data_IF_456854021666
#
_entry.id   IF_456854021666
#
_cell.length_a   1.000
_cell.length_b   1.000
_cell.length_c   1.000
_cell.angle_alpha   90.00
_cell.angle_beta   90.00
_cell.angle_gamma   90.00
#
_symmetry.space_group_name_H-M   'P 1'
#
loop_
_entity.id
_entity.type
_entity.pdbx_description
1 polymer ?
#
# COMPACT_ATOMS: atom_id res chain seq x y z
N UNK A 1 -2.13 39.59 9.53
CA UNK A 1 -2.34 37.92 9.93
C UNK A 1 -0.92 37.90 8.52
N UNK A 2 -0.11 37.38 9.21
CA UNK A 2 0.99 36.34 8.18
C UNK A 2 0.37 35.24 7.74
N UNK A 3 0.01 35.13 6.02
CA UNK A 3 0.09 34.02 5.17
C UNK A 3 1.40 33.17 5.59
N UNK A 4 1.00 31.57 6.33
CA UNK A 4 1.84 30.34 6.69
C UNK A 4 1.54 30.09 4.77
N UNK A 5 2.85 30.49 4.37
CA UNK A 5 3.01 29.88 2.51
C UNK A 5 3.49 28.31 3.31
N UNK A 6 2.63 27.41 2.30
CA UNK A 6 3.06 26.19 2.28
C UNK A 6 4.32 26.10 1.39
N UNK A 7 5.03 25.13 2.42
CA UNK A 7 6.11 24.71 2.06
C UNK A 7 6.59 24.05 0.71
N UNK A 8 7.33 23.84 -0.70
CA UNK A 8 7.43 23.83 -1.92
C UNK A 8 7.92 22.12 -1.01
N UNK A 9 7.58 21.00 -2.53
CA UNK A 9 8.13 19.59 -1.56
C UNK A 9 9.33 19.40 -1.60
N UNK A 10 10.40 20.08 -2.72
CA UNK A 10 12.00 20.53 -2.65
C UNK A 10 12.33 20.43 -1.04
N UNK A 11 11.83 21.49 -0.61
CA UNK A 11 12.27 22.14 0.67
C UNK A 11 11.87 21.45 2.22
N UNK A 12 11.32 20.04 1.69
CA UNK A 12 10.89 19.28 3.22
C UNK A 12 11.17 17.88 2.67
N UNK A 13 11.56 17.59 1.44
CA UNK A 13 11.91 16.24 1.38
C UNK A 13 13.34 15.96 0.22
N UNK A 14 13.95 14.78 0.44
CA UNK A 14 14.91 14.75 -0.73
C UNK A 14 14.83 13.49 -1.35
N UNK A 15 14.51 13.76 -2.63
CA UNK A 15 14.59 12.46 -3.69
C UNK A 15 15.74 11.33 -3.45
N UNK A 16 14.95 9.89 -3.69
CA UNK A 16 15.63 8.93 -3.00
C UNK A 16 16.78 8.81 -3.69
N UNK A 17 17.82 8.08 -3.44
CA UNK A 17 19.27 8.09 -4.10
C UNK A 17 19.35 7.50 -5.64
N UNK A 18 18.31 6.35 -5.99
CA UNK A 18 18.02 5.91 -7.14
C UNK A 18 17.38 7.34 -8.20
N UNK A 19 16.77 8.22 -8.00
CA UNK A 19 16.46 8.79 -9.07
C UNK A 19 17.62 9.56 -9.55
N UNK A 20 18.94 9.31 -8.56
CA UNK A 20 19.61 10.15 -9.42
C UNK A 20 20.88 9.21 -10.11
N UNK A 21 20.79 7.95 -9.75
CA UNK A 21 21.75 6.88 -9.88
C UNK A 21 21.12 6.68 -11.84
N UNK A 22 20.22 6.85 -12.49
CA UNK A 22 19.54 6.73 -13.66
C UNK A 22 19.32 5.92 -14.06
N UNK A 23 19.39 4.42 -12.74
CA UNK A 23 19.13 3.18 -13.42
C UNK A 23 18.25 2.46 -12.53
N UNK A 24 16.83 2.76 -12.87
CA UNK A 24 15.85 2.50 -12.15
C UNK A 24 14.73 1.01 -12.29
N UNK A 25 15.14 -0.29 -11.57
CA UNK A 25 14.19 -0.86 -12.01
C UNK A 25 13.14 -0.86 -12.44
N UNK A 26 12.25 -0.45 -13.56
CA UNK A 26 10.84 -0.46 -13.09
C UNK A 26 10.14 -1.39 -12.28
N UNK A 27 10.48 -2.55 -12.07
CA UNK A 27 9.41 -3.84 -11.18
C UNK A 27 9.53 -3.30 -10.23
N UNK A 28 10.52 -2.16 -9.33
CA UNK A 28 10.50 -1.90 -7.74
C UNK A 28 9.17 -0.99 -7.52
N UNK A 29 8.63 -0.36 -8.80
CA UNK A 29 7.55 0.49 -8.79
C UNK A 29 6.29 -0.39 -8.36
N UNK A 30 5.98 -2.04 -8.94
CA UNK A 30 5.25 -2.88 -8.80
C UNK A 30 5.51 -3.86 -7.75
N UNK A 31 4.33 -3.17 -6.77
CA UNK A 31 4.30 -4.71 -5.58
C UNK A 31 3.81 -5.97 -6.51
N UNK A 32 4.27 -7.07 -5.39
CA UNK A 32 4.37 -8.20 -5.58
C UNK A 32 3.82 -8.86 -4.47
N UNK A 33 2.51 -9.32 -4.47
CA UNK A 33 1.93 -10.59 -2.86
C UNK A 33 3.05 -11.78 -3.06
N UNK A 34 3.43 -12.14 -4.04
CA UNK A 34 4.49 -13.48 -3.86
C UNK A 34 5.52 -13.27 -3.51
N UNK A 35 6.39 -12.01 -3.96
CA UNK A 35 7.71 -11.48 -3.58
C UNK A 35 7.52 -10.93 -1.75
N UNK A 36 6.23 -10.54 -0.89
CA UNK A 36 6.32 -9.94 0.10
C UNK A 36 6.01 -11.49 1.12
N UNK A 37 4.85 -12.57 0.22
CA UNK A 37 4.66 -13.77 1.06
C UNK A 37 6.13 -14.86 1.15
N UNK A 38 7.19 -14.65 0.34
CA UNK A 38 8.54 -15.47 -0.04
C UNK A 38 9.43 -14.74 0.76
N UNK A 39 9.32 -12.85 1.41
CA UNK A 39 9.80 -12.54 1.92
C UNK A 39 10.70 -12.41 1.05
N UNK A 40 11.16 -12.24 -0.06
CA UNK A 40 11.88 -11.61 -1.08
C UNK A 40 11.76 -10.01 -2.39
N UNK A 41 10.51 -9.36 -1.12
CA UNK A 41 10.53 -7.93 -1.56
C UNK A 41 10.58 -7.39 -0.48
N UNK A 42 11.27 -5.97 -0.90
CA UNK A 42 11.82 -4.95 -0.42
C UNK A 42 11.02 -4.74 1.14
N UNK A 43 12.21 -4.94 2.12
CA UNK A 43 11.22 -4.47 3.97
C UNK A 43 10.21 -3.33 3.84
N UNK A 44 10.34 -2.34 3.13
CA UNK A 44 8.95 -1.45 3.05
C UNK A 44 7.60 -2.35 2.53
N UNK A 45 7.48 -3.62 2.30
CA UNK A 45 6.70 -4.10 1.85
C UNK A 45 6.89 -5.41 2.75
N UNK A 46 7.44 -5.92 3.39
CA UNK A 46 7.63 -7.47 4.00
C UNK A 46 7.08 -6.71 5.35
N UNK A 47 7.78 -5.35 6.32
CA UNK A 47 7.46 -5.42 7.66
C UNK A 47 6.22 -4.72 7.77
N UNK A 48 5.33 -5.20 8.74
CA UNK A 48 4.01 -4.75 8.42
C UNK A 48 4.31 -3.18 9.36
N UNK A 49 5.12 -2.82 10.28
CA UNK A 49 4.81 -1.38 10.69
C UNK A 49 5.43 -0.27 9.57
N UNK A 50 6.14 -1.05 9.24
CA UNK A 50 7.31 -0.10 7.96
C UNK A 50 6.07 0.12 6.61
N UNK A 51 5.25 -1.17 6.17
CA UNK A 51 4.34 -0.88 4.99
C UNK A 51 3.08 0.18 6.14
N UNK A 52 2.21 -0.01 6.95
CA UNK A 52 1.14 0.92 7.29
C UNK A 52 1.78 2.00 7.62
N UNK A 53 2.83 2.06 7.75
CA UNK A 53 3.51 3.86 7.87
C UNK A 53 3.49 4.51 6.96
N UNK A 54 4.11 4.14 5.54
CA UNK A 54 3.88 4.64 4.45
C UNK A 54 2.57 4.24 3.31
N UNK A 55 1.47 3.27 3.89
CA UNK A 55 0.01 3.51 3.67
C UNK A 55 -0.74 4.32 3.74
N UNK A 56 -1.32 5.15 3.47
CA UNK A 56 -2.45 5.86 4.17
C UNK A 56 -3.51 5.17 3.64
N UNK A 57 -4.43 4.90 5.19
CA UNK A 57 -5.40 4.15 5.34
C UNK A 57 -6.68 5.02 4.25
N UNK A 58 -7.23 4.78 2.52
CA UNK A 58 -8.46 5.12 2.53
C UNK A 58 -9.09 4.55 2.82
N UNK A 59 -10.73 5.13 2.66
CA UNK A 59 -11.90 4.69 3.13
C UNK A 59 -12.00 3.36 2.26
N UNK A 60 -11.44 3.36 1.10
CA UNK A 60 -12.21 2.34 0.34
C UNK A 60 -11.19 0.82 0.66
N UNK A 61 -9.76 1.24 1.23
CA UNK A 61 -9.14 0.45 1.68
C UNK A 61 -9.68 -0.61 3.24
N UNK A 62 -9.83 0.54 3.77
CA UNK A 62 -10.82 0.14 5.26
C UNK A 62 -12.06 -0.63 5.17
N UNK A 63 -13.01 -0.07 3.80
CA UNK A 63 -13.89 -1.09 3.84
C UNK A 63 -13.68 -2.29 3.05
N UNK A 64 -12.76 -2.44 2.69
CA UNK A 64 -12.07 -4.13 1.62
C UNK A 64 -11.69 -4.88 3.11
N UNK A 65 -10.86 -4.24 3.87
CA UNK A 65 -10.11 -4.88 5.38
C UNK A 65 -11.51 -4.83 5.95
N UNK A 66 -12.01 -4.59 6.52
CA UNK A 66 -13.41 -4.52 7.56
C UNK A 66 -14.23 -5.60 7.26
N UNK A 67 -14.77 -5.58 5.40
CA UNK A 67 -15.51 -7.06 5.09
C UNK A 67 -14.50 -8.39 5.16
N UNK A 68 -13.28 -8.46 4.68
CA UNK A 68 -12.41 -9.42 4.51
C UNK A 68 -12.48 -10.31 6.16
N UNK A 69 -11.98 -9.12 7.00
CA UNK A 69 -11.67 -9.88 8.54
C UNK A 69 -13.02 -10.47 9.24
N UNK A 70 -13.90 -9.67 8.72
CA UNK A 70 -15.28 -10.10 9.17
C UNK A 70 -15.62 -11.17 8.93
N UNK A 71 -15.70 -11.98 7.47
CA UNK A 71 -15.97 -12.99 7.05
C UNK A 71 -14.44 -14.39 7.75
N UNK A 72 -13.19 -13.15 8.05
CA UNK A 72 -11.87 -14.70 8.23
C UNK A 72 -12.63 -15.11 9.96
N UNK A 73 -12.98 -13.55 10.40
CA UNK A 73 -13.48 -14.04 12.24
C UNK A 73 -14.95 -14.64 12.28
N UNK A 74 -15.33 -15.21 11.04
CA UNK A 74 -16.88 -16.34 11.29
C UNK A 74 -17.89 -15.29 11.71
N UNK A 75 -17.89 -14.30 11.52
CA UNK A 75 -19.24 -13.31 11.31
C UNK A 75 -20.38 -13.73 10.13
N UNK A 76 -20.44 -14.79 10.90
CA UNK A 76 -21.86 -15.31 9.57
C UNK A 76 -22.72 -14.30 8.86
N UNK A 77 -22.83 -14.27 7.52
CA UNK A 77 -23.66 -13.04 7.08
C UNK A 77 -23.17 -11.78 6.50
N UNK A 78 -21.67 -11.30 7.31
CA UNK A 78 -20.82 -10.53 6.59
C UNK A 78 -19.73 -10.86 5.87
N UNK A 79 -19.31 -9.72 4.95
CA UNK A 79 -18.08 -9.77 3.96
C UNK A 79 -18.80 -11.18 2.73
N UNK A 80 -17.75 -10.54 1.43
CA UNK A 80 -18.40 -11.45 0.79
C UNK A 80 -17.70 -12.38 0.65
N UNK A 81 -18.19 -13.58 0.33
CA UNK A 81 -16.90 -14.81 0.20
C UNK A 81 -15.84 -15.07 -0.97
N UNK A 82 -16.56 -14.04 -2.05
CA UNK A 82 -15.65 -14.00 -3.19
C UNK A 82 -15.83 -12.40 -3.34
N UNK A 83 -14.14 -11.57 -3.26
CA UNK A 83 -13.99 -10.16 -4.03
C UNK A 83 -13.82 -10.12 -5.13
N UNK A 84 -13.72 -9.17 -6.25
CA UNK A 84 -13.21 -8.69 -7.28
C UNK A 84 -12.65 -7.28 -7.25
N UNK A 85 -10.87 -7.26 -7.28
CA UNK A 85 -11.05 -5.92 -6.44
C UNK A 85 -10.90 -5.52 -8.23
N UNK A 86 -11.59 -4.56 -8.53
CA UNK A 86 -11.82 -3.78 -9.72
C UNK A 86 -11.54 -2.78 -9.56
N UNK A 87 -9.80 -2.05 -10.36
CA UNK A 87 -9.58 -1.07 -10.18
C UNK A 87 -8.61 -0.69 -11.68
N UNK A 88 -8.42 0.30 -12.05
CA UNK A 88 -7.49 0.46 -13.23
C UNK A 88 -6.04 0.35 -12.38
N UNK A 89 -5.23 0.30 -14.00
CA UNK A 89 -3.59 -0.12 -13.61
C UNK A 89 -3.33 1.23 -12.25
N UNK A 90 -2.41 0.91 -11.33
CA UNK A 90 -1.69 1.56 -10.40
C UNK A 90 -2.69 1.96 -9.43
N UNK A 91 -4.31 1.40 -9.32
CA UNK A 91 -5.36 1.17 -8.53
C UNK A 91 -5.12 0.44 -7.51
N UNK A 92 -3.87 0.38 -6.77
CA UNK A 92 -3.83 -0.36 -5.46
C UNK A 92 -4.47 -1.96 -4.83
N UNK A 93 -4.66 -2.54 -5.95
CA UNK A 93 -4.91 -4.17 -5.87
C UNK A 93 -3.86 -5.01 -5.04
N UNK A 94 -2.91 -4.86 -5.70
CA UNK A 94 -1.63 -5.97 -5.49
C UNK A 94 -1.43 -5.18 -3.49
N UNK A 95 -1.18 -3.65 -3.73
CA UNK A 95 -1.50 -2.90 -2.42
C UNK A 95 -2.32 -3.74 -1.26
N UNK A 96 -3.54 -3.70 -1.87
CA UNK A 96 -5.08 -3.97 -0.82
C UNK A 96 -4.52 -5.19 -0.42
N UNK A 97 -4.33 -6.13 -1.14
CA UNK A 97 -3.99 -7.64 -1.10
C UNK A 97 -2.45 -7.80 0.06
N UNK A 98 -1.80 -7.18 -0.32
CA UNK A 98 -0.53 -6.67 0.83
C UNK A 98 -0.62 -6.83 2.33
N UNK A 99 -2.06 -5.28 2.32
CA UNK A 99 -2.76 -5.09 3.31
C UNK A 99 -3.30 -6.25 4.22
N UNK A 100 -4.05 -6.63 3.14
CA UNK A 100 -4.63 -8.34 4.27
C UNK A 100 -3.99 -9.49 4.51
N UNK A 101 -2.38 -9.68 3.64
CA UNK A 101 -1.89 -10.20 4.07
C UNK A 101 -0.85 -9.83 5.35
N UNK A 102 -0.87 -8.79 5.55
CA UNK A 102 -0.34 -8.71 7.16
C UNK A 102 -1.50 -8.48 8.07
#
# INVERSE_FOLDING_TARGET
MSTKSTKRIWEVCEPHPDVFARDIEPSMFAASLHAVESGTADRDYTDPERFFAKTFITRSLENVLESDLMRLMGEAGRGAPVMRLETPFGGGKTHTMIALYH
#
